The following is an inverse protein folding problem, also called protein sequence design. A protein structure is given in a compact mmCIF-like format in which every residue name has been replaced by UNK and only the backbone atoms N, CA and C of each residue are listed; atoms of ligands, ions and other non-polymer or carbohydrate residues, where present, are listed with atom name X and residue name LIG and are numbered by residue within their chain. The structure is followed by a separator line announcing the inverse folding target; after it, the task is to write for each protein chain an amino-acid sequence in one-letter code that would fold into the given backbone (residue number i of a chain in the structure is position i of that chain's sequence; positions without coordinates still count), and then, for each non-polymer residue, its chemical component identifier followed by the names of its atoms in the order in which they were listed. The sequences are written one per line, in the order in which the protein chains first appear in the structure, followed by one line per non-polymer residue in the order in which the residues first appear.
data_IF_906139589699
#
_entry.id   IF_906139589699
#
_cell.length_a   1.000
_cell.length_b   1.000
_cell.length_c   1.000
_cell.angle_alpha   90.00
_cell.angle_beta   90.00
_cell.angle_gamma   90.00
#
_symmetry.space_group_name_H-M   'P 1'
#
loop_
_entity.id
_entity.type
_entity.pdbx_description
1 polymer ?
#
# COMPACT_ATOMS: atom_id res chain seq x y z
N UNK A 1 -76.29 -17.97 1.56
CA UNK A 1 -74.88 -18.44 1.88
C UNK A 1 -73.75 -17.09 1.83
N UNK A 2 -73.78 -17.09 3.26
CA UNK A 2 -73.00 -15.52 3.21
C UNK A 2 -71.34 -15.56 3.75
N UNK A 3 -70.70 -15.17 2.72
CA UNK A 3 -69.77 -14.56 2.75
C UNK A 3 -68.88 -13.57 3.87
N UNK A 4 -68.07 -14.20 4.96
CA UNK A 4 -67.56 -13.14 6.01
C UNK A 4 -66.57 -12.66 5.19
N UNK A 5 -66.49 -10.97 5.19
CA UNK A 5 -65.07 -10.48 4.63
C UNK A 5 -64.40 -10.30 6.14
N UNK A 6 -63.39 -11.06 6.56
CA UNK A 6 -62.21 -10.64 7.35
C UNK A 6 -61.27 -9.42 6.90
N UNK A 7 -61.45 -8.03 7.19
CA UNK A 7 -60.66 -7.27 7.45
C UNK A 7 -59.01 -7.81 8.14
N UNK A 8 -58.09 -7.97 8.04
CA UNK A 8 -56.97 -7.86 8.11
C UNK A 8 -56.39 -6.52 8.49
N UNK A 9 -56.17 -6.03 9.93
CA UNK A 9 -55.51 -4.53 10.09
C UNK A 9 -54.14 -4.81 10.60
N UNK A 10 -53.08 -4.24 9.73
CA UNK A 10 -51.87 -3.96 9.57
C UNK A 10 -51.59 -3.27 10.33
N UNK A 11 -51.63 -3.17 11.77
CA UNK A 11 -50.26 -2.07 12.72
C UNK A 11 -49.60 -1.99 12.00
N UNK A 12 -49.10 -0.63 11.46
CA UNK A 12 -48.05 0.09 11.46
C UNK A 12 -47.38 0.60 12.93
N UNK A 13 -46.13 -0.72 13.29
CA UNK A 13 -45.62 0.13 14.00
C UNK A 13 -44.36 0.97 13.73
N UNK A 14 -44.41 2.40 13.99
CA UNK A 14 -43.76 3.53 13.76
C UNK A 14 -42.96 3.75 15.07
N UNK A 15 -41.56 2.45 14.54
CA UNK A 15 -40.06 2.70 15.19
C UNK A 15 -39.49 4.41 14.91
N UNK A 16 -39.54 5.10 15.83
CA UNK A 16 -38.88 6.52 15.46
C UNK A 16 -37.53 6.34 16.70
N UNK A 17 -36.26 5.58 15.20
CA UNK A 17 -35.32 5.75 15.90
C UNK A 17 -34.90 6.82 16.54
N UNK A 18 -33.99 7.06 17.55
CA UNK A 18 -33.31 8.32 18.33
C UNK A 18 -31.92 8.68 17.37
N UNK A 19 -32.80 10.48 17.23
CA UNK A 19 -31.47 10.71 16.26
C UNK A 19 -30.48 10.77 16.49
N UNK A 20 -29.76 10.56 18.40
CA UNK A 20 -28.66 10.38 18.42
C UNK A 20 -27.79 9.19 17.94
N UNK A 21 -28.45 8.33 17.12
CA UNK A 21 -27.96 6.96 16.76
C UNK A 21 -27.93 7.25 15.09
N UNK A 22 -28.47 8.33 14.44
CA UNK A 22 -28.49 8.95 13.48
C UNK A 22 -26.47 9.79 13.00
N UNK A 23 -26.71 10.62 14.06
CA UNK A 23 -25.20 11.49 14.53
C UNK A 23 -23.99 10.76 14.41
N UNK A 24 -24.44 9.25 15.52
CA UNK A 24 -23.06 8.72 15.61
C UNK A 24 -22.39 7.77 14.53
N UNK A 25 -23.30 7.49 13.34
CA UNK A 25 -23.51 6.85 11.90
C UNK A 25 -22.60 7.73 10.93
N UNK A 26 -22.60 9.29 11.12
CA UNK A 26 -22.39 10.42 10.88
C UNK A 26 -21.36 10.41 10.99
N UNK A 27 -20.82 10.80 12.25
CA UNK A 27 -19.54 11.17 13.12
C UNK A 27 -18.55 9.82 12.75
N UNK A 28 -18.94 8.59 12.58
CA UNK A 28 -18.04 7.50 12.36
C UNK A 28 -17.65 7.52 10.84
N UNK A 29 -18.56 7.99 9.88
CA UNK A 29 -18.11 8.34 8.41
C UNK A 29 -17.06 9.21 8.40
N UNK A 30 -17.22 10.27 8.93
CA UNK A 30 -16.29 11.45 9.11
C UNK A 30 -14.83 11.20 9.27
N UNK A 31 -14.16 10.58 10.05
CA UNK A 31 -13.04 9.69 10.63
C UNK A 31 -12.40 8.87 9.54
N UNK A 32 -13.33 8.84 8.25
CA UNK A 32 -12.74 6.95 7.75
C UNK A 32 -12.60 7.66 6.16
N UNK A 33 -11.95 8.86 6.35
CA UNK A 33 -10.63 9.46 4.64
C UNK A 33 -9.88 8.69 5.02
N UNK A 34 -9.07 7.81 3.96
CA UNK A 34 -7.86 7.66 4.46
C UNK A 34 -7.06 8.42 3.92
N UNK A 35 -6.28 9.00 4.96
CA UNK A 35 -4.55 9.81 4.70
C UNK A 35 -3.94 8.65 3.67
N UNK A 36 -3.95 8.91 2.46
CA UNK A 36 -3.11 7.53 1.96
C UNK A 36 -1.45 8.33 1.83
N UNK A 37 -0.82 8.06 2.63
CA UNK A 37 0.81 8.84 2.45
C UNK A 37 1.64 7.63 1.95
N UNK A 38 2.49 7.82 0.91
CA UNK A 38 3.22 7.01 0.34
C UNK A 38 4.34 6.68 0.93
N UNK A 39 4.66 5.19 1.43
CA UNK A 39 5.93 4.74 2.25
C UNK A 39 7.16 4.80 0.84
N UNK A 40 8.31 5.52 1.15
CA UNK A 40 9.30 5.38 0.65
C UNK A 40 9.67 4.03 0.24
N UNK A 41 9.37 2.95 1.14
CA UNK A 41 9.68 1.91 0.93
C UNK A 41 8.36 0.87 0.48
N UNK A 42 8.39 0.61 -0.96
CA UNK A 42 6.99 -0.03 -1.75
C UNK A 42 6.66 -1.17 -1.55
N UNK A 43 5.67 -1.33 -0.32
CA UNK A 43 5.27 -2.76 0.40
C UNK A 43 4.62 -3.00 -1.44
N UNK A 44 5.12 -3.85 -2.21
CA UNK A 44 5.16 -4.64 -3.42
C UNK A 44 3.83 -6.07 -3.05
N UNK A 45 4.52 -6.12 -2.01
CA UNK A 45 3.91 -7.51 -1.68
C UNK A 45 2.03 -7.57 -1.14
N UNK A 46 1.57 -6.26 -0.88
CA UNK A 46 -0.28 -5.80 -0.73
C UNK A 46 -0.33 -6.76 -2.68
N UNK A 47 0.43 -6.18 -3.66
CA UNK A 47 0.25 -6.62 -5.30
C UNK A 47 0.44 -8.06 -5.62
N UNK A 48 1.03 -8.90 -4.35
CA UNK A 48 1.41 -9.79 -4.39
C UNK A 48 0.61 -11.07 -4.13
N UNK A 49 -0.31 -10.45 -2.49
CA UNK A 49 -1.24 -11.38 -2.40
C UNK A 49 -2.65 -11.76 -2.79
N UNK A 50 -2.85 -10.49 -3.67
CA UNK A 50 -3.66 -10.76 -4.91
C UNK A 50 -3.28 -11.13 -6.26
N UNK A 51 -1.91 -10.68 -6.60
CA UNK A 51 -1.68 -11.51 -8.08
C UNK A 51 -1.25 -12.96 -7.82
N UNK A 52 -1.17 -13.50 -6.16
CA UNK A 52 -1.07 -15.13 -6.49
C UNK A 52 -1.94 -16.11 -6.91
N UNK A 53 -1.99 -16.38 -7.98
CA UNK A 53 -2.57 -17.63 -8.37
C UNK A 53 -2.07 -18.62 -8.27
N UNK A 54 -1.79 -19.82 -7.49
CA UNK A 54 -1.17 -21.17 -7.29
C UNK A 54 -0.95 -21.57 -8.78
N UNK A 55 -2.12 -21.69 -9.42
CA UNK A 55 -1.83 -21.71 -10.67
C UNK A 55 -0.89 -21.81 -12.12
N UNK A 56 -0.16 -22.38 -12.55
CA UNK A 56 0.80 -21.89 -13.74
C UNK A 56 -0.28 -20.59 -14.40
N UNK A 57 -0.25 -19.51 -15.07
CA UNK A 57 -0.51 -18.61 -15.69
C UNK A 57 0.04 -17.28 -15.43
N UNK A 58 -1.28 -16.76 -16.14
CA UNK A 58 -1.05 -15.18 -15.91
C UNK A 58 -2.18 -14.33 -14.89
N UNK A 59 -2.33 -13.53 -14.21
CA UNK A 59 -3.17 -12.60 -13.30
C UNK A 59 -3.26 -10.87 -13.26
N UNK A 60 -3.76 -10.65 -13.86
CA UNK A 60 -4.09 -8.81 -14.08
C UNK A 60 -5.04 -8.31 -13.36
N UNK A 61 -4.42 -7.42 -12.44
CA UNK A 61 -5.55 -6.50 -11.90
C UNK A 61 -5.07 -5.05 -11.84
N UNK A 62 -6.71 -4.54 -12.25
CA UNK A 62 -6.45 -2.81 -12.57
C UNK A 62 -7.36 -2.35 -11.28
N UNK A 63 -7.23 -1.15 -10.84
CA UNK A 63 -7.59 -0.11 -10.24
C UNK A 63 -8.00 1.04 -10.59
N UNK A 64 -8.37 1.65 -10.93
CA UNK A 64 -8.91 3.37 -11.05
C UNK A 64 -9.68 3.70 -10.54
N UNK A 65 -9.40 5.09 -9.78
CA UNK A 65 -10.57 5.36 -8.89
C UNK A 65 -10.21 7.29 -9.25
N UNK A 66 -11.47 8.10 -9.94
CA UNK A 66 -11.41 9.35 -10.47
C UNK A 66 -12.54 9.61 -9.37
N UNK A 67 -12.09 11.32 -8.04
CA UNK A 67 -12.93 11.81 -8.03
C UNK A 67 -12.91 13.38 -8.26
N UNK A 68 -13.72 13.59 -9.24
CA UNK A 68 -13.93 15.79 -9.25
C UNK A 68 -15.10 16.29 -8.33
N UNK A 69 -14.67 16.68 -7.24
CA UNK A 69 -15.39 18.16 -6.79
C UNK A 69 -14.83 19.49 -6.83
N UNK A 70 -16.27 20.10 -7.17
CA UNK A 70 -16.49 21.00 -7.64
C UNK A 70 -16.67 22.40 -6.87
N UNK A 71 -16.46 22.78 -5.60
CA UNK A 71 -16.47 24.18 -5.37
C UNK A 71 -16.22 25.35 -5.59
N UNK A 72 -15.26 26.33 -4.61
CA UNK A 72 -14.85 27.46 -5.16
C UNK A 72 -13.71 27.01 -6.06
N UNK A 73 -13.32 25.92 -6.04
CA UNK A 73 -11.96 25.12 -6.98
C UNK A 73 -12.51 24.20 -7.50
N UNK A 74 -11.76 23.70 -8.38
CA UNK A 74 -12.28 22.56 -8.89
C UNK A 74 -11.35 21.23 -8.29
N UNK A 75 -11.24 20.18 -7.16
CA UNK A 75 -10.72 19.12 -6.50
C UNK A 75 -10.44 18.20 -7.80
N UNK A 76 -9.51 17.42 -8.22
CA UNK A 76 -9.53 16.22 -9.26
C UNK A 76 -8.22 15.59 -8.05
N UNK A 77 -9.08 14.32 -7.84
CA UNK A 77 -8.26 13.42 -7.27
C UNK A 77 -8.21 12.25 -7.53
N UNK A 78 -7.05 11.43 -8.24
CA UNK A 78 -7.15 10.15 -8.97
C UNK A 78 -6.23 8.99 -7.97
N UNK A 79 -6.12 7.87 -7.81
CA UNK A 79 -5.62 6.85 -7.90
C UNK A 79 -5.91 5.73 -8.45
N UNK A 80 -4.75 5.33 -9.17
CA UNK A 80 -4.67 4.27 -10.29
C UNK A 80 -3.51 3.37 -9.72
N UNK A 81 -4.18 1.81 -9.74
CA UNK A 81 -2.58 1.26 -9.55
C UNK A 81 -3.22 -0.20 -10.48
N UNK A 82 -2.03 -0.77 -11.26
CA UNK A 82 -1.81 -2.38 -11.93
C UNK A 82 -1.14 -2.78 -11.38
N UNK A 83 -1.21 -4.33 -11.65
CA UNK A 83 -0.27 -5.61 -10.89
C UNK A 83 -0.43 -6.28 -12.26
N UNK A 84 0.37 -7.09 -13.03
CA UNK A 84 1.23 -8.03 -13.57
C UNK A 84 1.52 -8.77 -12.93
N UNK A 85 1.25 -10.82 -12.83
CA UNK A 85 1.74 -11.53 -12.42
C UNK A 85 1.79 -12.45 -13.91
N UNK A 86 2.73 -13.31 -14.04
CA UNK A 86 3.07 -14.48 -14.85
C UNK A 86 3.68 -15.75 -14.32
N UNK A 87 3.47 -16.79 -14.02
CA UNK A 87 3.74 -18.01 -14.06
C UNK A 87 4.26 -18.87 -14.92
N UNK A 88 5.75 -18.66 -15.41
CA UNK A 88 5.62 -20.40 -15.84
C UNK A 88 6.90 -21.04 -15.59
N UNK A 89 6.61 -22.33 -15.38
CA UNK A 89 7.84 -23.11 -14.86
C UNK A 89 8.28 -23.08 -13.64
N UNK A 90 9.04 -22.59 -13.35
CA UNK A 90 9.69 -22.40 -11.80
C UNK A 90 10.22 -20.20 -12.26
N UNK A 91 9.70 -19.50 -13.01
CA UNK A 91 9.73 -18.11 -13.07
C UNK A 91 8.40 -17.78 -12.54
N UNK A 92 8.54 -16.65 -12.01
CA UNK A 92 7.33 -15.85 -11.34
C UNK A 92 7.79 -14.34 -11.81
N UNK A 93 7.31 -13.87 -12.78
CA UNK A 93 7.48 -12.71 -13.17
C UNK A 93 6.38 -11.43 -12.34
N UNK A 94 6.73 -10.81 -11.93
CA UNK A 94 5.95 -9.48 -11.46
C UNK A 94 6.05 -8.25 -11.82
N UNK A 95 5.10 -7.60 -12.31
CA UNK A 95 5.32 -5.88 -12.63
C UNK A 95 3.51 -5.16 -11.95
N UNK A 96 4.03 -4.51 -11.18
CA UNK A 96 3.30 -3.57 -10.04
C UNK A 96 3.76 -1.71 -10.68
N UNK A 97 2.34 -1.08 -10.39
CA UNK A 97 2.58 0.58 -10.66
C UNK A 97 1.44 0.66 -10.09
N UNK A 98 1.85 2.01 -9.72
CA UNK A 98 0.51 3.26 -8.96
C UNK A 98 0.80 4.51 -9.67
N UNK A 99 -0.28 5.17 -9.84
CA UNK A 99 -0.09 6.84 -9.90
C UNK A 99 -1.07 7.11 -9.55
N UNK A 100 -0.87 8.23 -8.67
CA UNK A 100 -1.98 9.29 -7.61
C UNK A 100 -1.59 10.79 -8.03
N UNK A 101 -2.48 11.15 -8.29
CA UNK A 101 -2.66 12.68 -8.42
C UNK A 101 -3.59 13.52 -7.67
N UNK A 102 -3.65 14.78 -7.34
CA UNK A 102 -4.44 15.17 -6.70
C UNK A 102 -4.20 16.94 -6.78
N UNK A 103 -4.82 17.32 -7.92
CA UNK A 103 -5.07 18.80 -7.84
C UNK A 103 -5.82 19.86 -7.18
N UNK A 104 -5.93 20.90 -6.94
CA UNK A 104 -7.02 22.18 -6.54
C UNK A 104 -7.31 23.33 -7.10
N UNK A 105 -7.19 23.20 -8.27
CA UNK A 105 -7.70 24.31 -9.23
C UNK A 105 -6.22 24.52 -10.04
N UNK A 106 -5.58 25.54 -9.46
CA UNK A 106 -3.85 25.06 -10.54
C UNK A 106 -2.98 24.76 -9.56
N UNK A 107 -3.19 24.73 -8.78
CA UNK A 107 -2.24 23.77 -7.68
C UNK A 107 -2.28 22.15 -7.39
N UNK A 108 -0.51 22.03 -8.35
CA UNK A 108 -0.46 20.46 -7.86
C UNK A 108 -0.50 20.35 -6.19
N UNK A 109 -1.07 19.52 -5.79
CA UNK A 109 -1.13 19.29 -4.08
C UNK A 109 -0.15 17.45 -4.09
N UNK A 110 -0.53 16.68 -4.77
CA UNK A 110 0.21 15.45 -5.27
C UNK A 110 -0.04 14.67 -6.81
N UNK A 111 1.54 14.71 -6.75
CA UNK A 111 1.94 13.77 -7.95
C UNK A 111 2.89 12.61 -7.50
N UNK A 112 2.91 11.42 -7.60
CA UNK A 112 3.33 10.44 -6.47
C UNK A 112 2.90 9.16 -7.69
N UNK A 113 3.96 8.25 -7.25
CA UNK A 113 3.83 7.21 -8.27
C UNK A 113 5.35 6.43 -8.46
N UNK A 114 4.78 4.93 -8.82
CA UNK A 114 5.98 3.76 -8.98
C UNK A 114 5.48 2.84 -10.22
N UNK A 115 6.92 2.36 -10.72
CA UNK A 115 6.78 0.95 -11.37
C UNK A 115 7.81 0.28 -10.82
N UNK A 116 7.74 -0.73 -10.55
CA UNK A 116 8.48 -1.94 -9.85
C UNK A 116 8.05 -3.48 -11.09
N UNK A 117 9.22 -4.25 -10.80
CA UNK A 117 9.73 -4.86 -11.70
C UNK A 117 10.41 -5.98 -10.97
N UNK A 118 9.92 -7.35 -10.43
CA UNK A 118 10.70 -8.61 -10.12
C UNK A 118 10.36 -9.87 -10.63
N UNK A 119 11.51 -10.49 -10.78
CA UNK A 119 11.48 -11.55 -11.33
C UNK A 119 11.85 -12.63 -10.10
N UNK A 120 11.00 -13.57 -9.59
CA UNK A 120 11.70 -14.54 -8.89
C UNK A 120 11.85 -16.06 -9.86
N UNK A 121 13.27 -16.24 -9.71
CA UNK A 121 13.69 -17.89 -10.07
C UNK A 121 13.57 -18.96 -9.18
N UNK A 122 13.35 -19.98 -9.42
CA UNK A 122 12.95 -21.18 -9.13
C UNK A 122 11.73 -20.70 -7.67
N UNK A 123 10.73 -20.27 -8.73
CA UNK A 123 9.56 -20.08 -7.70
C UNK A 123 9.51 -21.39 -7.09
N UNK A 124 8.51 -21.24 -5.86
CA UNK A 124 8.55 -22.46 -4.97
C UNK A 124 9.39 -23.00 -4.35
N UNK A 125 10.83 -23.18 -4.87
CA UNK A 125 11.75 -23.68 -4.13
C UNK A 125 12.19 -23.00 -3.12
N UNK A 126 13.26 -23.85 -2.02
CA UNK A 126 13.42 -22.78 -0.50
C UNK A 126 14.28 -21.61 -0.98
N UNK A 127 15.20 -21.59 -1.91
CA UNK A 127 16.17 -20.36 -2.23
C UNK A 127 15.71 -19.78 -3.44
N UNK A 128 15.38 -18.74 -3.67
CA UNK A 128 14.50 -17.74 -5.07
C UNK A 128 15.74 -16.52 -5.40
N UNK A 129 16.19 -16.54 -6.44
CA UNK A 129 17.08 -15.26 -6.72
C UNK A 129 15.50 -14.31 -6.84
N UNK A 130 15.91 -12.92 -6.53
CA UNK A 130 14.97 -11.95 -6.85
C UNK A 130 15.48 -10.77 -7.40
N UNK A 131 15.80 -10.68 -8.69
CA UNK A 131 16.47 -9.65 -9.28
C UNK A 131 15.29 -8.11 -9.64
N UNK A 132 15.65 -7.35 -9.03
CA UNK A 132 13.91 -6.45 -9.08
C UNK A 132 14.87 -5.02 -10.01
N UNK A 133 13.82 -3.98 -10.40
CA UNK A 133 13.87 -2.69 -11.03
C UNK A 133 12.41 -1.92 -10.19
N UNK A 134 12.84 -0.62 -9.75
CA UNK A 134 11.71 0.06 -9.69
C UNK A 134 12.63 1.31 -9.88
N UNK A 135 10.91 2.66 -10.29
CA UNK A 135 11.41 3.28 -10.26
C UNK A 135 10.28 3.82 -9.52
N UNK A 136 10.42 4.90 -8.97
CA UNK A 136 9.23 6.21 -8.22
C UNK A 136 9.72 7.77 -8.30
N UNK A 137 8.31 7.83 -7.78
CA UNK A 137 8.75 9.97 -7.57
C UNK A 137 7.61 10.07 -6.32
N UNK A 138 7.34 11.19 -5.99
CA UNK A 138 6.67 11.74 -4.82
C UNK A 138 6.55 13.34 -4.06
N UNK A 139 6.73 13.95 -5.22
CA UNK A 139 6.59 15.53 -5.35
C UNK A 139 6.53 16.50 -4.08
N UNK A 140 4.83 15.76 -3.00
CA UNK A 140 4.49 16.37 -2.30
C UNK A 140 5.70 16.05 -1.07
N UNK A 141 6.79 15.00 -1.06
CA UNK A 141 7.79 14.75 -0.19
C UNK A 141 9.20 15.35 -0.87
N UNK A 142 9.18 16.41 -1.77
CA UNK A 142 10.17 16.68 -2.80
C UNK A 142 11.08 15.90 -3.70
N UNK A 143 10.56 14.60 -3.57
CA UNK A 143 11.43 13.46 -4.09
C UNK A 143 10.68 12.74 -6.19
N UNK A 144 11.46 13.74 -6.53
CA UNK A 144 11.19 13.83 -8.02
C UNK A 144 11.84 12.58 -8.82
N UNK A 145 12.60 12.27 -8.51
CA UNK A 145 13.46 10.84 -9.40
C UNK A 145 13.91 9.81 -8.12
N UNK A 146 13.59 8.36 -8.20
CA UNK A 146 14.25 7.15 -7.45
C UNK A 146 14.62 6.24 -8.00
N UNK A 147 15.71 5.67 -8.50
CA UNK A 147 15.80 4.51 -9.54
C UNK A 147 16.31 3.81 -8.16
N UNK A 148 16.01 2.47 -8.48
CA UNK A 148 16.68 1.00 -7.56
C UNK A 148 17.06 -0.05 -9.10
N UNK A 149 17.82 -1.00 -8.48
CA UNK A 149 18.07 -1.80 -9.51
C UNK A 149 19.46 -2.61 -8.58
N UNK A 150 18.79 -4.18 -8.64
CA UNK A 150 19.29 -4.95 -7.34
C UNK A 150 18.81 -6.10 -7.22
N UNK A 151 19.41 -7.20 -6.42
CA UNK A 151 18.62 -8.17 -6.50
C UNK A 151 18.91 -8.96 -5.00
N UNK A 152 17.88 -9.60 -4.71
CA UNK A 152 17.78 -10.53 -3.77
C UNK A 152 17.52 -11.79 -3.87
N UNK A 153 18.63 -12.75 -2.66
CA UNK A 153 17.78 -14.43 -2.69
C UNK A 153 16.62 -14.13 -1.36
N UNK A 154 16.28 -15.12 -1.84
CA UNK A 154 14.75 -14.82 -0.71
C UNK A 154 14.86 -16.80 -0.78
N UNK A 155 14.63 -16.47 0.81
CA UNK A 155 14.60 -18.27 1.60
C UNK A 155 13.22 -18.06 2.25
N UNK A 156 12.76 -19.27 1.81
CA UNK A 156 11.48 -19.63 2.86
C UNK A 156 11.66 -20.70 3.67
N UNK A 157 11.73 -19.89 5.32
CA UNK A 157 11.88 -20.86 6.37
C UNK A 157 10.84 -22.09 6.50
N UNK A 158 9.51 -21.40 6.13
CA UNK A 158 8.44 -22.21 6.44
C UNK A 158 7.32 -21.81 5.48
N UNK A 159 6.75 -22.76 5.13
CA UNK A 159 5.78 -22.94 3.75
C UNK A 159 4.16 -23.83 4.19
N UNK A 160 3.42 -23.54 4.43
CA UNK A 160 2.32 -24.23 5.34
C UNK A 160 0.81 -23.37 4.65
N UNK A 161 -0.08 -24.27 5.25
CA UNK A 161 -1.76 -23.70 4.44
C UNK A 161 -2.22 -22.88 5.83
N UNK A 162 -1.56 -22.62 6.86
CA UNK A 162 -1.96 -21.51 8.00
C UNK A 162 -0.75 -20.44 7.89
N UNK A 163 0.47 -20.49 7.57
CA UNK A 163 1.15 -20.09 7.96
C UNK A 163 2.59 -19.77 6.82
N UNK A 164 2.54 -19.14 6.37
CA UNK A 164 4.05 -18.64 5.67
C UNK A 164 5.25 -17.77 6.15
N UNK A 165 6.43 -18.22 6.15
CA UNK A 165 7.13 -17.65 6.75
C UNK A 165 8.38 -17.19 5.56
N UNK A 166 9.27 -15.98 5.15
CA UNK A 166 10.15 -15.83 4.62
C UNK A 166 11.25 -14.32 5.06
N UNK A 167 12.32 -14.60 4.38
CA UNK A 167 13.10 -13.26 4.49
C UNK A 167 13.71 -13.36 3.28
N UNK A 168 14.56 -12.22 2.79
CA UNK A 168 15.58 -11.77 2.05
C UNK A 168 16.22 -11.15 1.77
N UNK A 169 17.88 -11.02 1.78
CA UNK A 169 18.80 -10.45 1.77
C UNK A 169 19.68 -10.31 0.21
N UNK A 170 19.81 -9.48 0.19
CA UNK A 170 20.52 -8.65 -1.21
C UNK A 170 21.26 -6.61 -1.41
N UNK A 171 21.26 -6.86 -2.46
CA UNK A 171 21.87 -5.66 -2.86
C UNK A 171 21.32 -5.04 -3.89
N UNK A 172 21.33 -3.60 -4.02
CA UNK A 172 21.12 -2.83 -4.83
C UNK A 172 21.44 -0.80 -5.01
N UNK A 173 21.89 -0.74 -6.21
CA UNK A 173 22.22 0.76 -6.60
C UNK A 173 20.74 1.43 -6.29
N UNK A 174 21.15 2.41 -6.15
CA UNK A 174 20.24 3.63 -5.09
C UNK A 174 20.38 4.75 -6.07
N UNK A 175 19.85 5.69 -7.29
CA UNK A 175 20.12 6.63 -7.45
C UNK A 175 18.42 7.87 -7.27
N UNK A 176 18.81 8.43 -6.47
CA UNK A 176 17.56 9.54 -5.73
C UNK A 176 17.93 11.35 -6.19
N UNK A 177 16.97 11.84 -6.90
CA UNK A 177 17.08 13.14 -6.70
C UNK A 177 15.99 13.87 -6.30
N UNK A 178 16.39 14.91 -5.22
CA UNK A 178 15.55 15.43 -4.11
C UNK A 178 15.03 17.04 -4.50
N UNK A 179 14.44 18.02 -4.21
CA UNK A 179 14.22 19.21 -3.93
C UNK A 179 14.23 19.74 -2.67
N UNK A 180 13.69 20.51 -2.44
CA UNK A 180 13.48 21.62 -0.95
C UNK A 180 12.07 21.23 -0.86
N UNK A 181 10.78 20.94 -2.09
CA UNK A 181 9.90 21.66 -1.96
C UNK A 181 8.78 21.29 -0.17
N UNK A 182 9.26 20.09 0.60
CA UNK A 182 8.81 19.87 1.31
C UNK A 182 9.52 19.82 2.68
N UNK A 183 10.54 20.59 2.50
CA UNK A 183 11.43 21.02 3.73
C UNK A 183 10.91 22.47 4.19
N UNK A 184 11.30 22.12 5.32
CA UNK A 184 10.67 23.29 6.40
C UNK A 184 11.34 24.45 6.12
N UNK A 185 11.07 25.78 5.22
CA UNK A 185 11.72 26.85 4.99
C UNK A 185 12.85 27.52 5.72
N UNK A 186 12.56 27.11 6.91
CA UNK A 186 14.27 27.87 7.95
C UNK A 186 15.23 26.59 7.39
N UNK A 187 15.12 25.48 7.12
CA UNK A 187 16.05 24.80 6.72
C UNK A 187 16.63 24.67 5.20
N UNK A 188 15.86 25.29 4.89
CA UNK A 188 16.22 25.33 3.09
C UNK A 188 17.54 26.04 2.92
N UNK A 189 18.43 25.98 1.75
CA UNK A 189 19.46 27.00 1.74
C UNK A 189 19.39 28.08 1.43
N UNK A 190 19.56 29.31 0.61
CA UNK A 190 19.48 30.62 0.00
C UNK A 190 19.43 29.88 -1.35
N UNK A 191 20.35 29.12 -1.34
CA UNK A 191 19.73 28.98 -3.21
C UNK A 191 20.09 27.80 -3.68
N UNK A 192 18.50 26.97 -2.77
CA UNK A 192 18.38 25.77 -3.25
C UNK A 192 18.43 24.43 -4.35
N UNK A 193 19.18 24.09 -4.65
CA UNK A 193 19.26 23.40 -5.81
C UNK A 193 19.04 21.94 -5.66
N UNK A 194 18.50 20.92 -6.71
CA UNK A 194 18.46 19.66 -6.27
C UNK A 194 19.45 19.10 -6.06
N UNK A 195 19.26 17.73 -4.84
CA UNK A 195 20.18 17.01 -4.23
C UNK A 195 20.31 15.68 -5.08
N UNK A 196 21.39 15.24 -5.60
CA UNK A 196 21.39 13.48 -6.27
C UNK A 196 22.09 12.67 -5.19
N UNK A 197 21.55 12.06 -5.25
CA UNK A 197 22.70 10.56 -4.47
C UNK A 197 22.53 9.52 -4.84
N UNK A 198 23.71 8.72 -4.85
CA UNK A 198 23.52 7.87 -6.38
C UNK A 198 24.72 6.63 -5.41
N UNK A 199 23.74 5.55 -4.33
CA UNK A 199 24.68 5.02 -3.63
C UNK A 199 24.36 3.14 -3.24
N UNK A 200 25.30 2.19 -3.30
CA UNK A 200 24.63 1.20 -2.95
C UNK A 200 24.48 0.72 -1.22
N UNK A 201 23.38 0.10 -1.56
CA UNK A 201 22.58 -0.47 -0.12
C UNK A 201 22.48 -2.23 -0.15
N UNK A 202 22.61 -2.41 1.26
CA UNK A 202 22.15 -4.00 1.45
C UNK A 202 20.45 -3.62 1.69
N UNK A 203 19.94 -4.57 1.39
CA UNK A 203 18.47 -4.50 1.50
C UNK A 203 18.23 -6.64 1.92
N UNK A 204 17.61 -6.03 3.44
CA UNK A 204 16.93 -7.23 3.74
C UNK A 204 15.04 -6.85 4.08
N UNK A 205 14.86 -8.23 3.82
CA UNK A 205 13.35 -8.25 4.36
C UNK A 205 12.95 -9.45 4.91
N UNK A 206 11.63 -9.05 5.46
CA UNK A 206 10.79 -10.41 6.58
C UNK A 206 9.67 -10.34 6.09
N UNK A 207 8.67 -11.37 6.02
CA UNK A 207 7.30 -11.79 5.55
C UNK A 207 6.96 -12.75 6.39
N UNK A 208 5.84 -12.55 6.43
CA UNK A 208 5.17 -13.42 7.61
C UNK A 208 3.37 -13.64 7.46
N UNK A 209 2.91 -14.30 6.86
CA UNK A 209 1.41 -14.40 6.41
C UNK A 209 1.12 -15.46 7.59
N UNK A 210 -0.23 -15.00 8.51
CA UNK A 210 -0.71 -16.18 9.19
C UNK A 210 -2.45 -15.80 8.87
N UNK A 211 -2.86 -17.18 8.64
CA UNK A 211 -4.07 -17.21 8.27
C UNK A 211 -4.38 -17.86 10.17
N UNK A 212 -5.40 -17.06 10.86
CA UNK A 212 -5.39 -16.92 11.93
C UNK A 212 -6.36 -17.76 12.29
N UNK A 213 -7.77 -18.20 11.23
CA UNK A 213 -8.66 -18.56 11.27
C UNK A 213 -9.10 -18.62 9.92
N UNK A 214 -10.17 -19.36 9.59
CA UNK A 214 -11.41 -19.03 8.15
C UNK A 214 -11.51 -17.98 7.73
N UNK A 215 -11.52 -17.15 8.78
CA UNK A 215 -12.39 -15.41 8.28
C UNK A 215 -10.79 -14.50 8.67
N UNK A 216 -9.91 -15.00 9.17
CA UNK A 216 -9.04 -13.68 9.60
C UNK A 216 -7.38 -14.24 9.00
N UNK A 217 -7.32 -13.05 8.68
CA UNK A 217 -5.32 -13.33 8.80
C UNK A 217 -4.97 -12.00 8.59
N UNK A 218 -3.13 -12.47 8.68
CA UNK A 218 -2.39 -11.50 9.18
C UNK A 218 -1.38 -11.47 8.66
N UNK A 219 -0.99 -10.16 7.55
CA UNK A 219 0.31 -10.01 6.63
C UNK A 219 1.29 -9.20 7.43
N UNK A 220 2.36 -9.47 7.96
CA UNK A 220 3.30 -8.72 8.46
C UNK A 220 4.17 -9.18 7.39
N UNK A 221 5.06 -7.25 7.04
CA UNK A 221 6.43 -7.28 6.28
C UNK A 221 7.47 -6.10 6.76
N UNK A 222 8.66 -6.22 6.91
CA UNK A 222 9.38 -5.56 7.15
C UNK A 222 10.45 -5.68 6.23
N UNK A 223 10.59 -3.86 5.87
CA UNK A 223 12.14 -3.88 5.01
C UNK A 223 13.28 -3.21 5.80
N UNK A 224 14.44 -3.42 5.47
CA UNK A 224 15.40 -3.18 6.27
C UNK A 224 16.70 -2.79 5.14
N UNK A 225 16.96 -1.66 4.87
CA UNK A 225 18.20 -0.96 4.01
C UNK A 225 18.96 0.19 4.36
N UNK A 226 20.37 -0.48 4.34
CA UNK A 226 21.26 0.25 4.82
C UNK A 226 22.30 0.86 3.71
N UNK A 227 23.13 1.43 3.93
CA UNK A 227 24.72 1.65 3.31
C UNK A 227 25.62 0.32 3.54
N UNK A 228 26.25 0.02 3.02
CA UNK A 228 27.63 -1.12 3.55
C UNK A 228 28.79 -0.31 4.43
N UNK A 229 28.94 0.65 4.04
CA UNK A 229 30.11 1.46 4.63
C UNK A 229 29.46 2.31 5.81
N UNK A 230 28.12 2.42 5.83
CA UNK A 230 28.14 3.09 6.91
C UNK A 230 26.75 2.69 7.44
N UNK A 231 26.24 3.33 8.92
CA UNK A 231 25.23 2.14 9.30
C UNK A 231 23.65 3.34 9.26
N UNK A 232 23.10 3.55 8.35
CA UNK A 232 22.41 4.92 8.09
C UNK A 232 20.98 3.81 7.66
N UNK A 233 19.93 3.52 8.80
CA UNK A 233 19.38 2.15 8.23
C UNK A 233 17.96 3.28 7.61
N UNK A 234 17.12 2.47 7.00
CA UNK A 234 15.62 3.11 6.44
C UNK A 234 14.65 1.94 6.64
N UNK A 235 13.66 1.98 7.76
CA UNK A 235 12.83 0.82 7.79
C UNK A 235 11.36 1.07 7.55
N UNK A 236 10.79 0.10 6.82
CA UNK A 236 9.51 0.11 6.59
C UNK A 236 9.17 -1.32 6.84
N UNK A 237 8.16 -1.27 8.04
CA UNK A 237 7.44 -2.33 8.70
C UNK A 237 5.91 -1.64 7.98
N UNK A 238 5.23 -2.94 7.03
CA UNK A 238 3.91 -3.00 7.39
C UNK A 238 2.84 -4.05 7.73
N UNK A 239 1.82 -3.89 8.07
CA UNK A 239 0.61 -4.66 8.73
C UNK A 239 -0.76 -4.38 8.01
N UNK A 240 -1.19 -5.91 7.83
CA UNK A 240 -2.39 -5.88 7.21
C UNK A 240 -3.07 -6.96 8.36
N UNK A 241 -3.95 -6.36 8.90
CA UNK A 241 -5.44 -7.48 9.10
C UNK A 241 -6.42 -7.25 8.96
N UNK A 242 -6.88 -8.66 8.09
CA UNK A 242 -7.86 -8.77 7.54
C UNK A 242 -8.92 -9.72 8.25
N UNK A 243 -10.39 -9.19 8.72
CA UNK A 243 -10.99 -10.28 8.86
C UNK A 243 -12.82 -10.11 7.94
N UNK A 244 -13.06 -11.84 7.70
CA UNK A 244 -14.28 -11.38 6.95
C UNK A 244 -15.12 -12.19 8.00
N UNK A 245 -16.40 -11.06 7.92
CA UNK A 245 -18.04 -11.39 9.04
C UNK A 245 -18.70 -12.15 8.16
N UNK A 246 -18.36 -13.73 8.27
CA UNK A 246 -19.59 -14.36 6.78
C UNK A 246 -18.92 -14.32 5.36
N UNK A 247 -19.85 -14.13 4.36
CA UNK A 247 -19.64 -13.86 3.26
C UNK A 247 -20.07 -12.44 2.51
N UNK A 248 -20.47 -11.34 3.57
CA UNK A 248 -20.87 -10.22 2.74
C UNK A 248 -20.30 -9.18 3.95
N UNK A 249 -19.48 -9.55 5.09
CA UNK A 249 -18.73 -7.96 5.13
C UNK A 249 -17.51 -8.87 5.44
N UNK A 250 -16.79 -7.62 5.18
CA UNK A 250 -14.49 -7.59 5.53
C UNK A 250 -14.58 -6.14 6.32
N UNK A 251 -13.64 -6.46 6.89
CA UNK A 251 -12.74 -5.84 7.86
C UNK A 251 -11.33 -5.81 8.17
N UNK A 252 -10.72 -4.45 7.40
CA UNK A 252 -9.38 -4.53 7.09
C UNK A 252 -8.48 -3.31 8.16
N UNK A 253 -7.68 -3.50 8.32
CA UNK A 253 -6.64 -2.63 9.18
C UNK A 253 -5.33 -2.77 8.63
N UNK A 254 -5.21 -1.77 8.29
CA UNK A 254 -3.53 -1.75 7.35
C UNK A 254 -2.97 -0.41 7.88
N UNK A 255 -1.26 -1.33 8.54
CA UNK A 255 -0.46 0.27 8.62
C UNK A 255 1.00 -0.25 8.10
N UNK A 256 1.21 0.85 7.71
CA UNK A 256 2.48 0.86 7.29
C UNK A 256 3.19 2.30 8.10
N UNK A 257 4.69 1.95 8.38
CA UNK A 257 5.38 3.10 8.66
C UNK A 257 6.55 3.14 7.66
N UNK A 258 7.50 4.11 7.82
CA UNK A 258 8.65 4.58 7.11
C UNK A 258 9.82 5.45 8.42
N UNK A 259 10.74 4.78 8.49
CA UNK A 259 11.87 5.48 9.17
C UNK A 259 13.17 5.34 8.62
N UNK A 260 13.52 6.80 8.23
CA UNK A 260 14.77 6.82 7.44
C UNK A 260 16.02 7.45 8.17
N UNK A 261 16.84 7.38 8.57
CA UNK A 261 17.92 7.76 9.75
C UNK A 261 18.50 9.28 9.19
N UNK A 262 18.98 8.91 7.74
CA UNK A 262 19.20 9.86 7.05
C UNK A 262 18.97 10.66 5.58
N UNK A 263 17.94 11.07 5.66
CA UNK A 263 17.01 11.57 4.28
C UNK A 263 17.78 12.14 3.77
N UNK A 264 17.87 12.37 2.19
CA UNK A 264 18.92 13.07 1.16
C UNK A 264 18.54 14.86 2.16
N UNK A 265 17.65 15.08 1.98
CA UNK A 265 17.53 16.63 2.13
C UNK A 265 16.28 16.38 3.49
N UNK A 266 16.65 17.79 4.45
CA UNK A 266 16.41 17.70 5.87
C UNK A 266 14.44 17.94 6.14
N UNK A 267 13.79 16.67 5.55
CA UNK A 267 12.34 16.02 5.88
C UNK A 267 12.11 15.38 7.35
N UNK A 268 11.10 15.03 7.25
CA UNK A 268 11.01 14.40 8.94
C UNK A 268 11.30 12.96 8.28
N UNK A 269 11.99 12.27 9.54
CA UNK A 269 12.55 11.03 9.57
C UNK A 269 11.72 9.94 9.40
N UNK A 270 10.65 9.55 10.00
CA UNK A 270 9.23 9.19 10.28
C UNK A 270 8.12 9.60 9.96
N UNK A 271 7.27 8.38 9.11
CA UNK A 271 6.20 9.10 8.64
C UNK A 271 5.02 7.71 8.45
N UNK A 272 4.01 7.08 9.06
CA UNK A 272 3.64 6.76 9.29
C UNK A 272 1.90 6.60 7.90
N UNK A 273 0.99 5.53 8.53
CA UNK A 273 -0.12 5.57 7.26
C UNK A 273 -1.08 4.04 8.46
N UNK A 274 -1.76 4.53 8.72
CA UNK A 274 -3.00 3.77 9.23
C UNK A 274 -4.22 4.03 8.38
N UNK A 275 -5.04 2.40 8.06
CA UNK A 275 -5.99 2.99 7.40
C UNK A 275 -7.02 1.67 7.53
N UNK A 276 -7.87 1.71 7.88
CA UNK A 276 -9.06 0.23 7.78
C UNK A 276 -9.86 1.07 7.06
N UNK A 277 -10.79 -0.35 6.68
CA UNK A 277 -11.79 -0.54 5.23
C UNK A 277 -12.80 -1.17 5.94
N UNK A 278 -14.40 -1.06 5.89
CA UNK A 278 -15.29 -2.53 5.63
C UNK A 278 -15.95 -2.24 4.40
N UNK A 279 -15.87 -3.43 3.76
CA UNK A 279 -16.82 -3.97 2.68
C UNK A 279 -17.57 -4.49 2.75
N UNK A 280 -18.97 -3.96 2.34
CA UNK A 280 -20.65 -4.69 2.45
C UNK A 280 -20.52 -5.69 1.15
N UNK A 281 -21.02 -6.84 0.92
CA UNK A 281 -20.87 -7.22 -0.45
C UNK A 281 -22.29 -8.03 0.07
N UNK A 282 -23.64 -8.16 -1.08
CA UNK A 282 -24.70 -8.53 -0.92
C UNK A 282 -25.39 -8.98 -2.31
#
# INVERSE_FOLDING_TARGET
MTIKNSKVKIQKSKGNLPATTFEFLFFTFYFLSPLFTCSQILNIDKTDTNAYSPKAGYNFNLSMGLEIDKQKTTLYDATNTAAFSMQKNKELLIVAGSYRFTYNGPEDILNAGYIHLRLRHHYRDKFQPEPFFQYQWDNKRGMEMRVLGGANVRYNFFKGDKFDCNAGLGLFYEAERWDYVAVDSVKVPPNPEPVESNLWKVNSYFRFDWKLSSNSDIVFNVFFQSRPDRFEPRIAPHLQWTINAGKHFGFAVIYGALYDSHPVVPIPKFYYTLSNSITANF
#
